data_IF_011749439895
#
_entry.id   IF_011749439895
#
_cell.length_a   1.000
_cell.length_b   1.000
_cell.length_c   1.000
_cell.angle_alpha   90.00
_cell.angle_beta   90.00
_cell.angle_gamma   90.00
#
_symmetry.space_group_name_H-M   'P 1'
#
loop_
_entity.id
_entity.type
_entity.pdbx_description
1 polymer ?
#
# COMPACT_ATOMS: atom_id res chain seq x y z
N UNK A 1 -29.98 -5.14 13.29
CA UNK A 1 -28.97 -4.41 14.32
C UNK A 1 -27.79 -5.45 15.05
N UNK A 2 -27.64 -6.60 14.89
CA UNK A 2 -26.86 -7.05 15.45
C UNK A 2 -25.45 -7.35 14.24
N UNK A 3 -26.04 -7.36 12.99
CA UNK A 3 -24.83 -7.58 11.76
C UNK A 3 -24.33 -5.84 11.65
N UNK A 4 -24.41 -5.13 12.02
CA UNK A 4 -24.18 -3.33 11.99
C UNK A 4 -23.36 -3.33 13.20
N UNK A 5 -23.64 -3.47 14.16
CA UNK A 5 -23.19 -3.44 15.79
C UNK A 5 -21.45 -4.21 15.49
N UNK A 6 -21.73 -5.19 14.68
CA UNK A 6 -20.93 -6.16 14.94
C UNK A 6 -19.68 -5.50 14.28
N UNK A 7 -19.89 -4.86 12.85
CA UNK A 7 -19.25 -4.24 11.62
C UNK A 7 -18.82 -2.88 11.95
N UNK A 8 -19.39 -2.42 13.01
CA UNK A 8 -18.79 -0.96 13.38
C UNK A 8 -17.83 -1.36 14.50
N UNK A 9 -18.19 -2.42 15.21
CA UNK A 9 -16.84 -2.69 16.61
C UNK A 9 -15.69 -3.49 15.43
N UNK A 10 -15.63 -4.19 14.82
CA UNK A 10 -14.31 -4.44 14.33
C UNK A 10 -13.61 -3.50 13.25
N UNK A 11 -14.55 -2.28 12.89
CA UNK A 11 -13.86 -1.50 12.58
C UNK A 11 -13.02 -0.63 13.37
N UNK A 12 -13.16 -0.21 14.24
CA UNK A 12 -13.06 0.41 15.58
C UNK A 12 -11.83 0.11 16.07
N UNK A 13 -12.00 -1.87 16.09
CA UNK A 13 -10.16 -2.46 16.70
C UNK A 13 -9.35 -2.55 15.36
N UNK A 14 -10.04 -2.42 14.48
CA UNK A 14 -8.98 -2.42 13.06
C UNK A 14 -8.64 -1.16 13.37
N UNK A 15 -9.28 0.21 13.23
CA UNK A 15 -8.75 1.42 13.27
C UNK A 15 -7.48 2.10 14.46
N UNK A 16 -7.53 1.14 15.61
CA UNK A 16 -7.24 1.35 16.32
C UNK A 16 -6.04 0.66 16.39
N UNK A 17 -5.36 -0.52 16.15
CA UNK A 17 -4.61 -1.21 15.56
C UNK A 17 -3.94 -0.37 14.56
N UNK A 18 -4.31 0.20 13.25
CA UNK A 18 -3.73 0.55 12.00
C UNK A 18 -3.52 1.39 12.69
N UNK A 19 -3.68 2.25 13.55
CA UNK A 19 -3.47 3.69 14.17
C UNK A 19 -2.19 3.75 14.94
N UNK A 20 -1.85 2.77 15.96
CA UNK A 20 -1.54 2.23 17.06
C UNK A 20 0.37 2.29 16.42
N UNK A 21 0.11 1.51 14.72
CA UNK A 21 1.84 1.41 14.52
C UNK A 21 2.42 2.74 13.80
N UNK A 22 1.64 3.65 13.99
CA UNK A 22 1.82 5.05 13.05
C UNK A 22 2.37 5.62 14.56
N UNK A 23 2.10 5.34 15.38
CA UNK A 23 2.52 5.74 16.78
C UNK A 23 3.65 5.02 17.80
N UNK A 24 4.06 4.23 17.11
CA UNK A 24 5.32 3.13 17.84
C UNK A 24 6.38 3.84 17.49
N UNK A 25 6.88 4.66 16.84
CA UNK A 25 8.12 5.00 16.51
C UNK A 25 7.68 6.28 15.92
N UNK A 26 8.50 7.30 16.55
CA UNK A 26 8.65 9.19 15.68
C UNK A 26 9.77 8.93 14.53
N UNK A 27 10.34 7.73 14.67
CA UNK A 27 11.39 7.39 13.15
C UNK A 27 10.56 7.18 11.89
N UNK A 28 10.67 8.19 10.49
CA UNK A 28 10.19 7.41 9.69
C UNK A 28 10.80 5.63 9.28
N UNK A 29 11.95 5.52 9.13
CA UNK A 29 13.00 4.37 8.72
C UNK A 29 12.18 3.31 9.79
N UNK A 30 12.16 3.37 10.87
CA UNK A 30 11.61 2.29 11.96
C UNK A 30 10.27 1.87 11.64
N UNK A 31 9.06 3.44 11.21
CA UNK A 31 8.05 2.85 11.21
C UNK A 31 8.31 2.00 9.98
N UNK A 32 8.55 2.39 8.49
CA UNK A 32 8.85 1.80 7.34
C UNK A 32 9.10 0.09 7.59
N UNK A 33 10.42 -0.16 8.47
CA UNK A 33 10.76 -1.47 8.59
C UNK A 33 9.38 -2.23 9.55
N UNK A 34 9.29 -1.68 10.35
CA UNK A 34 7.94 -2.34 11.26
C UNK A 34 6.56 -2.66 10.08
N UNK A 35 6.30 -1.95 9.89
CA UNK A 35 5.62 -1.72 8.61
C UNK A 35 5.77 -2.99 7.47
N UNK A 36 6.83 -3.13 6.91
CA UNK A 36 7.16 -4.34 6.17
C UNK A 36 7.11 -5.30 6.96
N UNK A 37 7.47 -6.03 8.31
CA UNK A 37 7.48 -7.08 8.57
C UNK A 37 6.22 -7.45 9.01
N UNK A 38 5.14 -6.57 9.13
CA UNK A 38 3.78 -6.81 9.24
C UNK A 38 2.81 -7.39 7.89
N UNK A 39 3.47 -6.08 7.02
CA UNK A 39 3.00 -6.73 5.64
C UNK A 39 3.26 -8.16 5.29
N UNK A 40 4.72 -8.27 5.61
CA UNK A 40 5.55 -9.50 5.36
C UNK A 40 4.40 -11.03 5.86
N UNK A 41 4.37 -10.57 7.40
CA UNK A 41 3.37 -11.77 7.78
C UNK A 41 1.81 -11.61 7.53
N UNK A 42 1.42 -10.78 7.17
CA UNK A 42 0.18 -10.30 6.71
C UNK A 42 -0.24 -11.16 5.55
N UNK A 43 0.92 -11.04 5.04
CA UNK A 43 0.68 -11.92 3.15
C UNK A 43 0.93 -13.34 3.04
N UNK A 44 1.70 -13.37 4.14
CA UNK A 44 1.83 -14.97 4.48
C UNK A 44 0.61 -15.83 4.77
N UNK A 45 0.05 -14.92 5.83
CA UNK A 45 -1.64 -15.78 6.21
C UNK A 45 -2.49 -16.53 5.26
N UNK A 46 -3.01 -15.56 3.99
CA UNK A 46 -3.68 -16.44 3.01
C UNK A 46 -2.54 -17.87 2.34
N UNK A 47 -1.56 -17.78 2.22
CA UNK A 47 -0.97 -18.78 1.97
C UNK A 47 -1.22 -19.67 3.01
N UNK A 48 -0.58 -19.35 4.20
CA UNK A 48 -0.66 -20.42 5.48
C UNK A 48 -2.35 -21.19 5.11
N UNK A 49 -3.30 -20.31 5.01
CA UNK A 49 -4.28 -21.15 4.90
C UNK A 49 -4.92 -21.63 3.88
N UNK A 50 -4.48 -21.38 2.64
CA UNK A 50 -4.73 -22.07 1.30
C UNK A 50 -3.54 -23.55 1.74
N UNK A 51 -2.87 -23.59 2.23
CA UNK A 51 -2.24 -24.69 2.41
C UNK A 51 -2.63 -25.58 3.85
N UNK A 52 -3.16 -25.22 4.70
CA UNK A 52 -4.45 -25.89 6.01
C UNK A 52 -5.41 -25.99 5.31
N UNK A 53 -6.19 -25.69 4.73
CA UNK A 53 -7.51 -26.12 4.28
C UNK A 53 -7.63 -27.61 3.86
N UNK A 54 -6.46 -27.32 2.84
CA UNK A 54 -6.99 -28.88 2.34
C UNK A 54 -6.62 -30.11 2.89
N UNK A 55 -5.52 -29.75 3.87
CA UNK A 55 -4.82 -31.13 4.76
C UNK A 55 -6.46 -31.59 5.87
N UNK A 56 -6.56 -30.37 6.35
CA UNK A 56 -8.07 -30.37 7.13
C UNK A 56 -9.19 -30.72 6.36
N UNK A 57 -9.40 -30.64 5.12
CA UNK A 57 -10.50 -31.30 4.56
C UNK A 57 -9.88 -32.60 4.04
N UNK A 58 -8.90 -33.06 3.73
CA UNK A 58 -9.02 -34.49 3.43
C UNK A 58 -9.19 -35.52 4.88
N UNK A 59 -8.70 -35.09 5.95
CA UNK A 59 -9.49 -35.76 7.19
C UNK A 59 -10.31 -35.81 7.69
N UNK A 60 -11.12 -34.28 7.68
CA UNK A 60 -12.63 -33.87 8.45
C UNK A 60 -13.19 -34.07 7.62
N UNK A 61 -13.60 -34.06 5.59
CA UNK A 61 -14.69 -34.07 5.08
C UNK A 61 -14.45 -34.46 3.58
N UNK A 62 -13.58 -35.41 3.55
CA UNK A 62 -13.33 -36.22 2.77
C UNK A 62 -12.61 -35.89 1.61
N UNK A 63 -11.97 -34.53 1.66
CA UNK A 63 -11.52 -33.43 0.65
C UNK A 63 -12.98 -32.70 0.00
N UNK A 64 -14.36 -32.80 0.66
CA UNK A 64 -15.05 -31.46 0.36
C UNK A 64 -14.68 -30.15 1.22
N UNK A 65 -13.99 -29.43 0.37
CA UNK A 65 -13.81 -27.82 0.75
C UNK A 65 -14.77 -26.89 0.97
N UNK A 66 -15.82 -27.20 0.67
CA UNK A 66 -16.93 -26.66 0.51
C UNK A 66 -18.18 -26.90 2.15
N UNK A 67 -17.87 -28.18 2.80
CA UNK A 67 -18.87 -28.42 4.19
C UNK A 67 -18.25 -27.49 4.81
N UNK A 68 -19.27 -27.19 5.63
CA UNK A 68 -19.38 -26.16 7.15
C UNK A 68 -18.98 -26.93 8.19
N UNK A 69 -18.58 -28.18 8.53
CA UNK A 69 -17.97 -28.61 9.01
C UNK A 69 -16.43 -28.61 9.24
N UNK A 70 -15.83 -28.19 7.60
CA UNK A 70 -14.51 -28.00 8.02
C UNK A 70 -14.75 -26.31 8.79
N UNK A 71 -15.04 -25.26 8.52
CA UNK A 71 -14.87 -24.01 8.93
C UNK A 71 -14.86 -23.94 10.47
N UNK A 72 -16.36 -24.99 10.43
CA UNK A 72 -16.43 -25.22 12.27
C UNK A 72 -14.99 -25.25 12.98
N UNK A 73 -14.32 -26.25 12.45
CA UNK A 73 -12.84 -27.04 12.93
C UNK A 73 -12.22 -25.85 13.05
N UNK A 74 -11.55 -25.06 11.66
CA UNK A 74 -10.62 -24.58 11.60
C UNK A 74 -10.98 -23.16 12.10
N UNK A 75 -12.43 -22.30 12.50
CA UNK A 75 -12.39 -21.24 12.85
C UNK A 75 -12.15 -21.05 14.48
N UNK A 76 -12.55 -21.89 15.19
CA UNK A 76 -12.09 -21.32 16.90
C UNK A 76 -10.71 -21.22 16.76
N UNK A 77 -9.73 -22.46 16.61
CA UNK A 77 -8.29 -22.39 16.73
C UNK A 77 -7.65 -21.19 16.09
N UNK A 78 -8.40 -20.30 15.13
CA UNK A 78 -7.51 -19.33 14.57
C UNK A 78 -7.98 -18.45 15.36
N UNK A 79 -9.65 -17.94 15.60
CA UNK A 79 -10.08 -17.23 16.70
C UNK A 79 -9.24 -17.08 18.07
N UNK A 80 -9.21 -18.02 18.23
CA UNK A 80 -8.50 -17.97 20.23
C UNK A 80 -7.16 -17.66 19.59
N UNK A 81 -6.17 -18.04 18.75
CA UNK A 81 -4.75 -17.57 18.21
C UNK A 81 -4.63 -15.99 18.17
N UNK A 82 -5.98 -15.47 17.48
CA UNK A 82 -5.82 -14.09 17.27
C UNK A 82 -6.53 -13.40 18.71
N UNK A 83 -6.79 -13.96 19.28
CA UNK A 83 -7.05 -13.15 20.68
C UNK A 83 -6.09 -13.35 21.55
N UNK A 84 -5.44 -14.00 21.57
CA UNK A 84 -3.76 -14.40 22.37
C UNK A 84 -2.77 -13.25 21.78
N UNK A 85 -2.75 -13.50 20.32
CA UNK A 85 -2.12 -12.84 19.95
C UNK A 85 -2.48 -10.33 19.91
N UNK A 86 -3.31 -10.89 20.42
CA UNK A 86 -4.25 -8.87 20.28
C UNK A 86 -3.70 -9.00 21.72
N UNK A 87 -3.43 -10.00 22.71
CA UNK A 87 -3.58 -9.57 24.44
C UNK A 87 -2.29 -9.52 24.41
N UNK A 88 -1.11 -9.86 23.49
CA UNK A 88 0.09 -10.08 24.05
C UNK A 88 0.48 -8.51 23.35
N UNK A 89 0.08 -8.26 22.42
CA UNK A 89 0.74 -7.05 21.48
C UNK A 89 -0.02 -6.08 22.74
N UNK A 90 -1.21 -5.91 23.19
CA UNK A 90 -1.51 -4.69 24.22
C UNK A 90 -1.03 -5.03 25.06
N UNK A 91 -0.37 -6.15 26.15
CA UNK A 91 0.26 -6.29 26.55
C UNK A 91 2.08 -5.80 26.84
N UNK A 92 2.75 -5.72 25.68
CA UNK A 92 3.82 -5.48 25.33
C UNK A 92 4.26 -4.34 24.19
N UNK A 93 2.88 -3.57 24.21
CA UNK A 93 3.44 -2.31 23.16
C UNK A 93 3.05 -0.74 24.05
N UNK A 94 3.82 -0.19 23.76
CA UNK A 94 3.87 1.55 24.01
C UNK A 94 4.18 2.27 23.14
N UNK A 95 2.77 3.60 23.13
CA UNK A 95 2.89 3.90 22.38
C UNK A 95 4.21 5.64 22.45
N UNK A 96 4.53 5.75 21.39
CA UNK A 96 5.64 6.73 21.48
C UNK A 96 5.04 7.80 20.90
N UNK A 97 4.45 8.35 20.81
CA UNK A 97 3.96 9.81 20.37
C UNK A 97 4.78 10.97 20.63
N UNK A 98 5.24 12.08 20.13
CA UNK A 98 5.48 12.60 20.28
C UNK A 98 5.13 14.11 20.52
N UNK A 99 4.39 13.86 22.15
CA UNK A 99 3.92 15.16 22.47
C UNK A 99 4.08 15.03 23.57
N UNK A 100 3.65 16.11 24.14
CA UNK A 100 3.98 16.16 26.14
C UNK A 100 2.97 15.81 26.45
N UNK A 101 3.92 14.84 27.56
CA UNK A 101 2.87 14.01 28.83
C UNK A 101 1.84 14.64 29.23
N UNK A 102 1.46 16.05 29.18
CA UNK A 102 0.43 16.85 30.31
C UNK A 102 -0.83 17.39 28.72
N UNK A 103 -0.15 17.01 27.63
CA UNK A 103 -1.07 17.79 26.71
C UNK A 103 -2.37 16.73 26.74
N UNK A 104 -3.42 18.05 26.84
CA UNK A 104 -4.90 17.71 26.86
C UNK A 104 -5.22 17.68 25.78
N UNK A 105 -5.95 17.11 24.28
CA UNK A 105 -6.19 17.76 23.49
C UNK A 105 -7.66 18.69 24.12
N UNK A 106 -7.93 19.69 23.53
CA UNK A 106 -8.51 20.68 23.37
C UNK A 106 -9.38 21.18 22.56
N UNK A 107 -9.21 20.48 21.10
CA UNK A 107 -9.68 20.71 19.96
C UNK A 107 -11.29 20.66 19.67
N UNK A 108 -12.32 21.36 19.19
CA UNK A 108 -13.44 21.34 18.62
C UNK A 108 -13.82 20.39 17.58
N UNK A 109 -14.58 19.36 17.65
CA UNK A 109 -14.68 18.76 16.16
C UNK A 109 -14.83 19.22 14.73
N UNK A 110 -15.52 20.58 14.99
CA UNK A 110 -15.28 21.33 13.70
C UNK A 110 -14.29 21.76 12.71
N UNK A 111 -13.37 22.35 14.32
CA UNK A 111 -12.18 22.99 13.93
C UNK A 111 -11.24 22.05 13.64
N UNK A 112 -11.44 21.08 14.22
CA UNK A 112 -10.76 19.46 13.99
C UNK A 112 -10.81 19.46 11.93
N UNK A 113 -11.89 19.27 11.49
CA UNK A 113 -12.29 18.60 10.25
C UNK A 113 -11.43 20.11 9.35
N UNK A 114 -11.90 21.16 10.08
CA UNK A 114 -11.17 22.32 8.97
C UNK A 114 -9.65 21.77 8.98
N UNK A 115 -9.15 21.54 10.11
CA UNK A 115 -7.64 21.44 10.22
C UNK A 115 -7.16 20.24 9.32
N UNK A 116 -8.20 19.14 9.33
CA UNK A 116 -7.49 18.27 8.36
C UNK A 116 -8.01 19.02 6.99
N UNK A 117 -8.91 19.74 6.55
CA UNK A 117 -9.53 20.21 5.41
C UNK A 117 -8.44 20.65 4.51
N UNK A 118 -7.68 21.73 5.52
CA UNK A 118 -6.33 22.59 5.09
C UNK A 118 -5.34 22.09 5.09
N UNK A 119 -5.24 20.33 5.27
CA UNK A 119 -4.28 19.79 4.80
C UNK A 119 -3.83 19.25 3.59
N UNK A 120 -2.87 19.61 2.72
CA UNK A 120 -2.74 19.86 1.46
C UNK A 120 -2.16 18.01 0.75
N UNK A 121 -1.40 17.92 1.76
CA UNK A 121 -0.66 16.55 1.63
C UNK A 121 -1.78 15.07 1.66
N UNK A 122 -2.41 14.93 2.60
CA UNK A 122 -3.42 14.62 2.78
C UNK A 122 -4.74 14.54 1.50
N UNK A 123 -5.17 15.96 1.48
CA UNK A 123 -5.95 15.91 -0.43
C UNK A 123 -4.86 14.88 -1.29
N UNK A 124 -3.73 15.24 -1.53
CA UNK A 124 -3.04 14.29 -2.79
C UNK A 124 -2.80 13.42 -2.31
N UNK A 125 -2.61 12.48 -1.24
CA UNK A 125 -3.22 10.73 -1.24
C UNK A 125 -3.88 10.62 -1.52
N UNK A 126 -4.98 11.24 -0.71
CA UNK A 126 -6.34 10.87 -1.04
C UNK A 126 -6.90 11.04 -2.78
N UNK A 127 -6.79 12.13 -3.04
CA UNK A 127 -7.10 12.07 -4.42
C UNK A 127 -6.40 11.07 -5.16
N UNK A 128 -5.04 11.02 -5.27
CA UNK A 128 -4.20 9.78 -6.13
C UNK A 128 -5.44 8.35 -5.71
N UNK A 129 -5.79 7.70 -4.66
CA UNK A 129 -6.30 6.24 -4.46
C UNK A 129 -8.16 6.52 -5.24
N UNK A 130 -8.44 7.70 -5.32
CA UNK A 130 -9.78 8.26 -5.18
C UNK A 130 -9.88 8.06 -6.77
N UNK A 131 -9.19 8.90 -7.35
CA UNK A 131 -9.06 8.71 -9.11
C UNK A 131 -8.30 7.89 -9.45
N UNK A 132 -7.55 7.14 -8.90
CA UNK A 132 -6.56 5.91 -9.36
C UNK A 132 -7.58 4.50 -9.27
N UNK A 133 -8.61 4.77 -9.25
CA UNK A 133 -9.94 3.51 -8.82
C UNK A 133 -9.62 2.44 -10.05
N UNK A 134 -9.72 2.76 -11.39
CA UNK A 134 -9.66 2.01 -12.80
C UNK A 134 -8.40 0.86 -12.39
N UNK A 135 -7.08 1.77 -12.20
CA UNK A 135 -6.57 0.77 -11.91
C UNK A 135 -6.28 -0.59 -11.78
N UNK A 136 -7.00 -1.01 -10.74
CA UNK A 136 -7.34 -2.36 -10.57
C UNK A 136 -8.44 -3.20 -11.60
N UNK A 137 -8.67 -2.82 -12.31
CA UNK A 137 -9.62 -3.61 -13.62
C UNK A 137 -8.80 -4.91 -13.87
N UNK A 138 -7.50 -4.81 -14.12
CA UNK A 138 -6.62 -6.00 -14.61
C UNK A 138 -7.22 -7.45 -13.60
N UNK A 139 -7.54 -6.84 -12.72
CA UNK A 139 -7.30 -7.96 -11.20
C UNK A 139 -7.97 -9.57 -11.88
N UNK A 140 -9.50 -9.80 -12.49
CA UNK A 140 -9.91 -10.61 -13.72
C UNK A 140 -8.93 -11.47 -14.71
N UNK A 141 -8.42 -10.57 -15.08
CA UNK A 141 -7.53 -11.06 -16.55
C UNK A 141 -6.73 -11.83 -16.84
N UNK A 142 -6.13 -12.30 -15.70
CA UNK A 142 -5.72 -13.65 -15.53
C UNK A 142 -6.51 -14.86 -15.37
N UNK A 143 -7.45 -15.07 -14.87
CA UNK A 143 -8.73 -16.07 -14.67
C UNK A 143 -9.55 -15.71 -15.80
N UNK A 144 -9.77 -14.68 -16.13
CA UNK A 144 -10.84 -15.13 -17.59
C UNK A 144 -9.88 -15.69 -18.76
N UNK A 145 -9.10 -15.29 -19.11
CA UNK A 145 -7.55 -15.83 -19.80
C UNK A 145 -7.33 -16.83 -19.66
N UNK A 146 -7.73 -17.96 -18.64
CA UNK A 146 -7.88 -19.34 -18.36
C UNK A 146 -8.79 -19.99 -18.83
N UNK A 147 -9.69 -19.22 -18.13
CA UNK A 147 -11.11 -19.55 -18.03
C UNK A 147 -11.95 -20.01 -19.34
N UNK A 148 -11.59 -18.40 -21.12
CA UNK A 148 -12.47 -18.46 -21.78
C UNK A 148 -11.53 -18.14 -23.28
N UNK A 149 -10.22 -18.07 -22.85
CA UNK A 149 -9.53 -18.41 -24.04
C UNK A 149 -8.89 -19.77 -23.86
N UNK A 150 -8.22 -20.07 -22.82
CA UNK A 150 -7.96 -21.42 -22.65
C UNK A 150 -8.50 -22.87 -23.36
N UNK A 151 -9.48 -22.73 -23.93
CA UNK A 151 -10.60 -23.86 -24.59
C UNK A 151 -10.01 -24.21 -25.71
N UNK A 152 -9.15 -23.82 -26.08
CA UNK A 152 -8.39 -23.82 -27.66
C UNK A 152 -7.23 -25.25 -27.23
N UNK A 153 -6.20 -25.35 -28.63
CA UNK A 153 -5.43 -26.45 -28.51
C UNK A 153 -4.26 -26.02 -28.11
N UNK A 154 -3.95 -24.53 -27.09
CA UNK A 154 -2.74 -24.11 -26.57
C UNK A 154 -2.90 -24.01 -25.43
N UNK A 155 -4.04 -24.72 -25.08
CA UNK A 155 -4.32 -24.67 -23.52
C UNK A 155 -3.37 -25.15 -22.60
N UNK A 156 -2.95 -24.35 -21.86
CA UNK A 156 -2.22 -24.46 -20.03
C UNK A 156 -3.36 -25.42 -18.96
N UNK A 157 -2.73 -26.72 -18.62
CA UNK A 157 -3.25 -27.35 -17.88
C UNK A 157 -3.66 -26.98 -16.45
N UNK A 158 -4.64 -27.01 -16.19
CA UNK A 158 -4.95 -26.87 -14.38
C UNK A 158 -3.81 -26.46 -13.41
N UNK A 159 -2.95 -27.60 -13.40
CA UNK A 159 -2.06 -27.54 -12.62
C UNK A 159 -0.80 -26.54 -12.92
N UNK A 160 -0.69 -26.12 -14.26
CA UNK A 160 0.34 -25.26 -14.42
C UNK A 160 -0.62 -23.40 -13.84
N UNK A 161 -1.29 -23.63 -14.66
CA UNK A 161 -2.14 -22.28 -13.76
C UNK A 161 -2.11 -22.20 -12.31
N UNK A 162 -2.24 -22.86 -11.52
CA UNK A 162 -2.31 -22.90 -10.37
C UNK A 162 -0.78 -22.22 -10.11
N UNK A 163 0.25 -23.28 -10.77
CA UNK A 163 1.16 -22.46 -10.27
C UNK A 163 1.84 -21.36 -11.13
N UNK A 164 1.28 -20.93 -11.98
CA UNK A 164 1.57 -19.46 -12.81
C UNK A 164 0.60 -18.27 -11.46
N UNK A 165 -0.39 -18.99 -11.01
CA UNK A 165 -0.93 -18.16 -10.39
C UNK A 165 -0.51 -18.05 -8.62
N UNK A 166 0.16 -18.75 -7.99
CA UNK A 166 1.04 -18.72 -7.03
C UNK A 166 2.06 -17.97 -7.25
N UNK A 167 2.99 -18.14 -8.63
CA UNK A 167 3.86 -17.33 -8.53
C UNK A 167 3.84 -15.59 -8.50
N UNK A 168 3.04 -15.24 -9.34
CA UNK A 168 2.09 -14.29 -9.70
C UNK A 168 2.07 -13.88 -8.56
N UNK A 169 0.84 -14.42 -7.75
CA UNK A 169 0.71 -14.12 -6.13
C UNK A 169 1.79 -13.24 -4.91
N UNK A 170 2.55 -14.22 -5.56
CA UNK A 170 3.98 -14.33 -4.76
C UNK A 170 4.47 -13.17 -4.81
N UNK A 171 5.08 -12.65 -5.97
CA UNK A 171 5.30 -11.56 -6.31
C UNK A 171 5.06 -10.84 -5.24
N UNK A 172 4.22 -9.88 -4.54
CA UNK A 172 3.79 -8.62 -3.59
C UNK A 172 4.95 -8.88 -2.18
N UNK A 173 5.86 -10.31 -1.95
CA UNK A 173 5.74 -10.60 -1.43
C UNK A 173 7.72 -9.77 -1.29
N UNK A 174 8.41 -10.22 -2.75
CA UNK A 174 9.29 -9.76 -3.34
C UNK A 174 9.86 -8.22 -2.89
N UNK A 175 8.71 -7.45 -3.44
CA UNK A 175 8.29 -5.72 -3.69
C UNK A 175 8.08 -5.40 -2.47
N UNK A 176 7.72 -5.81 -1.27
CA UNK A 176 7.02 -5.32 0.11
C UNK A 176 8.85 -6.10 1.11
N UNK A 177 9.94 -6.64 0.30
CA UNK A 177 11.44 -6.89 1.07
C UNK A 177 11.71 -5.88 0.50
N UNK A 178 11.53 -5.13 -1.04
CA UNK A 178 12.80 -4.45 -1.19
C UNK A 178 12.39 -3.02 -0.73
N UNK A 179 10.99 -2.66 -0.80
CA UNK A 179 10.46 -1.63 -0.04
C UNK A 179 11.73 -0.62 0.51
N UNK A 180 11.73 -1.38 1.72
CA UNK A 180 12.44 -0.16 3.41
C UNK A 180 14.05 -0.14 2.20
N UNK A 181 14.34 -1.27 1.40
CA UNK A 181 15.90 -0.87 1.19
C UNK A 181 15.81 0.54 -0.17
N UNK A 182 15.29 0.32 -0.70
CA UNK A 182 14.48 1.20 -1.92
C UNK A 182 13.97 2.97 -0.95
N UNK A 183 13.53 2.91 -0.18
CA UNK A 183 12.84 3.92 0.76
C UNK A 183 14.26 4.55 0.99
N UNK A 184 15.17 4.04 1.58
CA UNK A 184 16.26 4.52 2.67
C UNK A 184 17.43 5.14 1.09
N UNK A 185 17.18 4.59 0.19
CA UNK A 185 18.03 4.92 -0.82
C UNK A 185 17.46 6.33 -1.57
N UNK A 186 16.70 6.03 -2.03
CA UNK A 186 16.04 7.31 -2.61
C UNK A 186 14.94 8.27 -2.47
N UNK A 187 14.38 7.82 -1.06
CA UNK A 187 13.52 8.58 -0.38
C UNK A 187 11.93 8.22 -0.49
N UNK A 188 10.64 8.06 0.26
CA UNK A 188 9.23 7.84 0.08
C UNK A 188 9.13 8.70 -1.21
N UNK A 189 9.40 9.62 -1.59
CA UNK A 189 8.39 10.54 -2.58
C UNK A 189 9.33 10.08 -3.70
N UNK A 190 10.48 9.87 -3.84
CA UNK A 190 10.91 8.98 -5.66
C UNK A 190 10.81 7.75 -5.79
N UNK A 191 10.46 6.82 -4.74
CA UNK A 191 10.04 5.91 -4.35
C UNK A 191 8.45 5.56 -4.94
N UNK A 192 7.46 6.38 -4.64
CA UNK A 192 6.11 6.90 -4.78
C UNK A 192 6.05 6.83 -6.60
N UNK A 193 6.55 7.74 -7.11
CA UNK A 193 6.70 8.42 -8.09
C UNK A 193 7.11 7.68 -8.73
N UNK A 194 8.35 6.84 -8.10
CA UNK A 194 8.62 6.07 -10.31
C UNK A 194 8.07 4.74 -9.79
N UNK A 195 7.46 3.81 -8.80
CA UNK A 195 6.82 2.80 -8.79
C UNK A 195 5.54 2.58 -9.23
N UNK A 196 4.76 3.81 -9.47
CA UNK A 196 4.01 3.97 -9.94
C UNK A 196 3.77 4.33 -11.66
N UNK A 197 4.59 5.32 -11.94
CA UNK A 197 5.02 5.44 -13.43
C UNK A 197 5.50 3.86 -14.13
N UNK A 198 6.12 3.45 -13.27
CA UNK A 198 6.71 2.32 -14.07
C UNK A 198 5.02 1.17 -14.24
N UNK A 199 4.45 1.20 -12.71
CA UNK A 199 3.64 0.11 -13.41
C UNK A 199 2.38 0.51 -14.23
N UNK A 200 1.99 2.06 -14.59
CA UNK A 200 1.47 2.38 -16.25
C UNK A 200 2.39 1.77 -16.97
N UNK A 201 3.44 1.61 -17.16
CA UNK A 201 4.33 1.33 -18.14
C UNK A 201 3.96 -0.37 -18.45
N UNK A 202 4.56 -0.84 -17.45
CA UNK A 202 4.20 -2.27 -17.45
C UNK A 202 2.60 -2.84 -17.63
N UNK A 203 1.67 -1.91 -17.27
CA UNK A 203 0.37 -2.24 -17.54
C UNK A 203 0.14 -2.05 -19.23
N UNK A 204 0.37 -1.09 -19.55
CA UNK A 204 0.46 -0.97 -21.19
C UNK A 204 0.86 -1.68 -22.10
N UNK A 205 2.10 -2.85 -21.11
CA UNK A 205 2.47 -3.65 -21.73
C UNK A 205 1.70 -4.94 -21.93
N UNK A 206 0.40 -5.31 -21.53
CA UNK A 206 -0.70 -5.92 -22.41
C UNK A 206 -1.28 -5.60 -22.98
N UNK A 207 -1.20 -4.41 -23.37
CA UNK A 207 -2.31 -4.21 -24.72
C UNK A 207 -1.37 -4.94 -26.09
N UNK A 208 -0.07 -5.09 -26.35
CA UNK A 208 0.32 -5.43 -27.54
C UNK A 208 0.09 -7.01 -27.11
N UNK A 209 -0.02 -7.64 -26.42
CA UNK A 209 0.05 -8.73 -26.25
C UNK A 209 -1.52 -9.30 -26.28
N UNK A 210 -2.56 -8.69 -26.16
CA UNK A 210 -4.07 -8.43 -26.15
C UNK A 210 -4.17 -8.52 -27.45
N UNK A 211 -3.82 -7.67 -28.50
CA UNK A 211 -3.75 -7.61 -29.75
C UNK A 211 -3.05 -8.87 -30.20
N UNK A 212 -1.82 -9.02 -30.09
CA UNK A 212 -1.56 -9.88 -30.98
C UNK A 212 -1.85 -11.48 -30.71
N UNK A 213 -2.54 -11.56 -29.27
CA UNK A 213 -3.17 -13.13 -29.42
C UNK A 213 -2.25 -14.03 -29.32
N UNK A 214 -0.89 -14.42 -28.88
CA UNK A 214 0.30 -14.77 -29.13
C UNK A 214 -0.69 -16.32 -28.29
N UNK A 215 0.10 -17.52 -28.81
CA UNK A 215 0.28 -19.00 -27.99
C UNK A 215 0.51 -18.70 -26.92
N UNK A 216 -0.27 -19.50 -25.95
CA UNK A 216 -0.35 -18.99 -24.65
C UNK A 216 -0.11 -18.01 -23.90
N UNK A 217 -0.78 -17.12 -24.29
CA UNK A 217 -1.02 -15.59 -24.28
C UNK A 217 -1.09 -15.62 -22.58
N UNK A 218 -1.72 -16.82 -21.72
CA UNK A 218 -1.56 -16.49 -20.12
C UNK A 218 -0.39 -16.36 -19.50
N UNK A 219 1.03 -16.89 -20.26
CA UNK A 219 2.48 -16.97 -19.82
C UNK A 219 2.62 -15.47 -20.01
N UNK A 220 2.41 -14.93 -21.34
CA UNK A 220 2.99 -13.48 -21.07
C UNK A 220 2.14 -12.74 -20.02
N UNK A 221 0.47 -12.49 -20.36
CA UNK A 221 -0.06 -11.67 -18.95
C UNK A 221 0.09 -12.09 -17.70
N UNK A 222 0.84 -12.89 -16.99
CA UNK A 222 1.18 -13.83 -15.43
C UNK A 222 2.73 -12.93 -15.78
N UNK A 223 3.66 -13.37 -16.66
CA UNK A 223 4.89 -12.65 -16.38
C UNK A 223 4.39 -10.75 -16.29
N UNK A 224 4.12 -10.12 -17.02
CA UNK A 224 3.43 -8.56 -17.18
C UNK A 224 2.78 -8.51 -15.44
N UNK A 225 1.95 -9.21 -14.80
CA UNK A 225 1.26 -9.12 -13.57
C UNK A 225 2.07 -9.32 -12.93
N UNK A 226 2.89 -10.37 -12.75
CA UNK A 226 4.20 -10.26 -11.92
C UNK A 226 4.87 -9.11 -11.62
N UNK A 227 5.28 -8.58 -12.72
CA UNK A 227 6.10 -7.42 -12.94
C UNK A 227 5.04 -6.09 -11.90
N UNK A 228 3.81 -6.20 -12.29
CA UNK A 228 2.65 -5.16 -12.07
C UNK A 228 2.78 -5.28 -10.63
N UNK A 229 2.26 -6.38 -10.02
CA UNK A 229 2.15 -7.00 -8.47
C UNK A 229 3.72 -6.75 -7.16
N UNK A 230 4.47 -6.48 -7.97
CA UNK A 230 5.90 -6.88 -7.67
C UNK A 230 6.07 -4.81 -7.79
N UNK A 231 5.74 -4.18 -8.75
CA UNK A 231 5.95 -2.86 -8.25
C UNK A 231 4.41 -2.10 -7.26
N UNK A 232 3.13 -2.53 -7.25
CA UNK A 232 2.23 -2.15 -6.73
C UNK A 232 2.41 -2.53 -5.00
N UNK A 233 3.09 -3.77 -4.44
CA UNK A 233 3.72 -3.87 -3.45
C UNK A 233 4.39 -2.86 -2.71
N UNK A 234 4.72 -2.12 -3.19
CA UNK A 234 5.81 -0.64 -2.81
C UNK A 234 4.54 0.08 -2.10
N UNK A 235 3.24 0.03 -2.59
CA UNK A 235 2.79 0.87 -1.74
C UNK A 235 1.79 0.58 -0.88
N UNK A 236 1.82 -1.22 -0.40
CA UNK A 236 1.43 -1.49 0.73
C UNK A 236 2.35 -1.09 2.09
N UNK A 237 3.45 -0.77 1.93
CA UNK A 237 4.49 -0.19 2.60
C UNK A 237 4.67 1.67 2.71
N UNK A 238 4.62 1.92 1.61
CA UNK A 238 4.58 3.51 1.49
C UNK A 238 3.58 4.27 1.69
N UNK A 239 2.32 3.82 1.72
CA UNK A 239 0.91 4.14 1.78
C UNK A 239 0.64 4.89 2.84
N UNK A 240 0.96 3.58 4.21
CA UNK A 240 0.78 4.00 5.72
C UNK A 240 1.83 4.79 6.30
N UNK A 241 3.50 4.65 5.48
CA UNK A 241 4.58 5.16 5.95
C UNK A 241 4.30 6.90 5.74
N UNK A 242 3.72 7.51 4.72
CA UNK A 242 3.32 8.45 3.96
C UNK A 242 2.13 9.43 4.60
N UNK A 243 0.99 8.12 5.47
CA UNK A 243 -0.35 8.40 6.07
C UNK A 243 0.71 9.19 7.47
N UNK A 244 1.59 8.20 8.11
CA UNK A 244 1.79 8.52 9.57
C UNK A 244 2.57 10.00 9.27
N UNK A 245 3.35 10.46 8.48
CA UNK A 245 4.13 11.71 7.78
C UNK A 245 3.55 12.51 8.13
N UNK A 246 1.91 12.74 6.99
CA UNK A 246 0.73 13.41 7.17
C UNK A 246 0.29 13.82 8.79
N UNK A 247 -0.12 12.74 9.49
CA UNK A 247 -0.21 13.05 10.69
C UNK A 247 0.55 13.95 11.43
N UNK A 248 1.86 13.73 11.40
CA UNK A 248 2.62 14.76 11.91
C UNK A 248 3.01 16.25 11.39
N UNK A 249 2.65 15.93 10.22
CA UNK A 249 2.57 17.42 9.38
C UNK A 249 1.45 17.87 10.05
N UNK A 250 0.35 17.10 10.11
CA UNK A 250 -0.96 18.04 10.56
C UNK A 250 -0.40 18.74 12.13
N UNK A 251 -0.11 17.55 13.12
CA UNK A 251 0.37 18.23 14.44
C UNK A 251 1.56 19.21 14.30
N UNK A 252 2.37 19.41 13.49
CA UNK A 252 3.14 20.56 13.32
C UNK A 252 2.23 21.87 12.71
N UNK A 253 1.16 21.74 12.16
CA UNK A 253 0.70 23.01 11.70
C UNK A 253 -0.74 23.65 12.74
N UNK A 254 -0.91 22.82 13.82
CA UNK A 254 -2.19 22.81 14.72
C UNK A 254 -1.92 22.70 15.94
N UNK A 255 -0.63 22.00 16.51
CA UNK A 255 -0.40 21.94 17.72
C UNK A 255 -0.69 20.44 17.83
N UNK A 256 -2.23 20.01 17.55
CA UNK A 256 -2.92 19.10 18.09
C UNK A 256 -2.93 17.95 16.75
N UNK A 257 -2.86 16.28 18.18
CA UNK A 257 -2.72 15.44 17.07
C UNK A 257 -4.52 14.94 17.17
N UNK A 258 -4.53 14.95 15.66
CA UNK A 258 -6.36 14.61 15.82
C UNK A 258 -6.66 13.24 14.88
N UNK A 259 -5.56 12.32 14.92
CA UNK A 259 -5.49 11.03 14.17
C UNK A 259 -7.00 11.04 13.99
N UNK A 260 -7.69 10.47 15.06
CA UNK A 260 -9.14 9.86 14.78
C UNK A 260 -10.36 10.42 13.43
N UNK A 261 -9.80 12.23 12.76
CA UNK A 261 -10.15 12.94 12.06
C UNK A 261 -10.24 12.00 10.76
N UNK A 262 -9.14 12.19 10.47
CA UNK A 262 -8.37 11.23 9.35
C UNK A 262 -9.34 10.01 8.60
N UNK A 263 -9.50 9.32 9.43
CA UNK A 263 -10.74 8.25 9.41
C UNK A 263 -12.30 8.55 9.05
N UNK A 264 -12.76 9.66 9.72
CA UNK A 264 -13.92 10.80 9.75
C UNK A 264 -14.14 11.50 7.88
N UNK A 265 -12.57 11.92 7.87
CA UNK A 265 -12.60 12.69 6.62
C UNK A 265 -12.26 11.52 5.26
N UNK A 266 -11.92 10.38 5.84
CA UNK A 266 -11.81 9.05 4.86
C UNK A 266 -12.83 8.25 4.37
N UNK A 267 -13.86 8.86 5.05
CA UNK A 267 -15.60 8.36 4.83
C UNK A 267 -15.84 9.19 3.25
N UNK A 268 -15.27 10.38 2.99
CA UNK A 268 -15.64 10.51 1.46
C UNK A 268 -15.07 9.84 0.14
N UNK A 269 -13.89 9.12 1.04
CA UNK A 269 -13.52 7.99 -0.18
C UNK A 269 -14.37 6.82 -0.17
N UNK A 270 -15.15 6.73 0.88
CA UNK A 270 -16.06 5.53 0.84
C UNK A 270 -17.50 5.95 0.16
N UNK A 271 -17.87 7.21 -0.30
CA UNK A 271 -18.55 7.52 -0.86
C UNK A 271 -18.30 7.79 -2.55
N UNK A 272 -17.12 8.21 -2.79
CA UNK A 272 -16.44 8.39 -4.07
C UNK A 272 -16.51 6.79 -4.86
N UNK A 273 -16.10 6.01 -3.97
CA UNK A 273 -16.37 4.36 -4.04
C UNK A 273 -17.21 3.80 -4.84
N UNK A 274 -18.83 4.20 -3.85
CA UNK A 274 -20.07 4.17 -4.09
C UNK A 274 -20.11 4.66 -5.12
N UNK A 275 -20.46 5.52 -5.73
CA UNK A 275 -20.60 6.55 -7.10
C UNK A 275 -19.67 6.17 -8.01
N UNK A 276 -18.25 5.57 -8.27
CA UNK A 276 -18.09 4.90 -9.34
C UNK A 276 -17.94 3.55 -9.55
N UNK A 277 -18.71 3.06 -8.68
CA UNK A 277 -18.69 1.23 -8.34
C UNK A 277 -19.76 0.79 -9.55
N UNK A 278 -20.16 1.79 -10.44
CA UNK A 278 -21.29 1.46 -11.62
C UNK A 278 -20.14 1.59 -12.59
N UNK A 279 -19.19 2.47 -12.51
CA UNK A 279 -18.89 2.55 -13.76
C UNK A 279 -18.20 1.54 -14.63
N UNK A 280 -17.51 0.75 -14.08
CA UNK A 280 -16.45 -0.24 -14.66
C UNK A 280 -17.52 -1.51 -15.26
N UNK A 281 -18.83 -1.45 -14.66
CA UNK A 281 -19.79 -3.04 -15.20
C UNK A 281 -20.59 -2.11 -16.07
N UNK A 282 -20.92 -0.56 -15.94
CA UNK A 282 -21.37 0.38 -17.42
C UNK A 282 -20.41 0.22 -18.61
N UNK A 283 -19.65 -0.04 -18.73
CA UNK A 283 -18.59 -0.08 -19.96
C UNK A 283 -18.55 -1.98 -20.16
N UNK A 284 -18.59 -2.78 -19.34
CA UNK A 284 -18.61 -4.00 -19.70
C UNK A 284 -19.50 -4.03 -20.47
N UNK A 285 -20.52 -3.57 -20.02
CA UNK A 285 -22.32 -3.91 -20.88
C UNK A 285 -22.34 -3.41 -22.07
N UNK A 286 -21.19 -2.28 -22.27
CA UNK A 286 -21.53 -1.00 -23.80
C UNK A 286 -20.07 -2.14 -24.32
N UNK A 287 -19.53 -2.90 -23.88
CA UNK A 287 -18.53 -3.90 -24.61
C UNK A 287 -19.25 -5.10 -25.08
N UNK A 288 -20.31 -5.47 -24.59
CA UNK A 288 -21.21 -7.01 -24.82
C UNK A 288 -21.08 -8.10 -24.07
N UNK A 289 -20.83 -7.16 -22.56
CA UNK A 289 -21.14 -8.24 -21.48
C UNK A 289 -22.53 -7.83 -21.09
N UNK A 290 -23.49 -8.41 -21.37
CA UNK A 290 -25.08 -8.64 -21.25
C UNK A 290 -25.64 -9.72 -21.24
N UNK A 291 -26.47 -9.34 -20.81
CA UNK A 291 -27.88 -10.53 -20.93
C UNK A 291 -28.33 -10.35 -22.49
N UNK A 292 -28.48 -9.21 -23.00
CA UNK A 292 -28.98 -9.82 -24.04
C UNK A 292 -28.11 -9.83 -25.78
N UNK A 293 -26.56 -9.68 -25.27
CA UNK A 293 -25.84 -10.32 -26.21
C UNK A 293 -25.89 -12.35 -26.12
N UNK A 294 -25.57 -12.57 -24.83
CA UNK A 294 -25.48 -13.59 -24.15
C UNK A 294 -27.12 -14.65 -25.04
N UNK A 295 -27.89 -13.46 -24.58
CA UNK A 295 -29.30 -14.24 -25.25
C UNK A 295 -29.11 -14.90 -26.87
N UNK A 296 -28.77 -13.80 -27.43
CA UNK A 296 -28.52 -14.11 -28.93
C UNK A 296 -27.18 -14.88 -29.19
N UNK A 297 -26.33 -14.71 -28.50
CA UNK A 297 -25.34 -16.08 -28.90
C UNK A 297 -25.37 -17.32 -27.87
N UNK A 298 -26.34 -17.54 -27.26
CA UNK A 298 -26.41 -18.83 -26.46
C UNK A 298 -25.86 -20.12 -27.52
N UNK A 299 -26.62 -20.11 -28.47
CA UNK A 299 -26.36 -21.78 -28.99
C UNK A 299 -25.01 -21.39 -30.07
N UNK A 300 -24.19 -20.23 -29.79
CA UNK A 300 -22.70 -20.28 -30.27
C UNK A 300 -21.89 -20.98 -29.26
N UNK A 301 -21.88 -20.25 -28.11
CA UNK A 301 -21.65 -20.91 -26.71
C UNK A 301 -21.76 -21.75 -26.41
N UNK A 302 -23.00 -22.56 -26.43
CA UNK A 302 -23.29 -23.39 -26.31
C UNK A 302 -22.02 -24.43 -27.22
N UNK A 303 -22.79 -24.47 -28.32
CA UNK A 303 -21.59 -25.28 -29.17
C UNK A 303 -19.89 -25.52 -29.32
N UNK A 304 -19.31 -24.02 -28.47
CA UNK A 304 -18.00 -23.66 -28.09
C UNK A 304 -17.56 -24.74 -27.10
N UNK A 305 -18.79 -24.87 -25.79
CA UNK A 305 -18.41 -24.77 -24.72
C UNK A 305 -18.74 -26.75 -24.32
N UNK A 306 -19.78 -27.43 -25.16
CA UNK A 306 -20.20 -28.19 -25.15
C UNK A 306 -21.70 -28.05 -23.95
N UNK A 307 -21.58 -27.05 -23.39
CA UNK A 307 -22.72 -26.93 -21.88
C UNK A 307 -24.09 -26.46 -22.78
N UNK A 308 -25.19 -26.92 -21.12
CA UNK A 308 -26.70 -26.84 -21.66
C UNK A 308 -26.65 -25.14 -21.95
N UNK A 309 -27.81 -25.00 -22.88
CA UNK A 309 -27.83 -23.59 -23.01
C UNK A 309 -28.10 -23.17 -21.50
N UNK A 310 -29.06 -23.66 -21.30
CA UNK A 310 -29.28 -23.41 -19.56
C UNK A 310 -28.43 -23.02 -18.47
N UNK A 311 -27.58 -23.76 -18.71
CA UNK A 311 -25.82 -23.56 -18.03
C UNK A 311 -25.00 -21.81 -18.47
N UNK A 312 -24.90 -21.90 -20.21
CA UNK A 312 -24.80 -20.52 -20.78
C UNK A 312 -25.28 -19.38 -20.13
N UNK A 313 -26.64 -19.40 -19.92
CA UNK A 313 -27.26 -18.47 -19.23
C UNK A 313 -26.96 -18.06 -18.11
N UNK A 314 -26.49 -18.61 -17.26
CA UNK A 314 -25.99 -18.50 -15.74
C UNK A 314 -25.46 -17.17 -15.81
N UNK A 315 -24.37 -17.01 -16.41
CA UNK A 315 -23.55 -16.03 -16.07
C UNK A 315 -23.66 -14.79 -17.59
N UNK A 316 -23.35 -13.76 -17.41
CA UNK A 316 -23.41 -12.66 -18.62
C UNK A 316 -21.79 -12.66 -18.94
N UNK A 317 -21.34 -13.08 -18.05
CA UNK A 317 -19.62 -13.11 -18.58
C UNK A 317 -19.67 -14.54 -19.27
N UNK A 318 -20.40 -15.26 -19.70
CA UNK A 318 -20.04 -16.31 -20.68
C UNK A 318 -20.05 -16.18 -22.31
N UNK A 319 -20.05 -14.54 -22.32
CA UNK A 319 -20.13 -14.30 -23.67
C UNK A 319 -18.64 -14.19 -24.26
N UNK A 320 -17.84 -13.96 -23.23
CA UNK A 320 -16.36 -14.19 -23.23
C UNK A 320 -15.61 -15.04 -24.25
N UNK A 321 -16.22 -16.72 -24.34
CA UNK A 321 -16.12 -17.51 -24.94
C UNK A 321 -16.05 -17.09 -26.46
N UNK A 322 -16.73 -16.02 -26.95
CA UNK A 322 -16.92 -15.43 -28.07
C UNK A 322 -15.27 -14.56 -28.22
N UNK A 323 -14.74 -14.82 -29.22
CA UNK A 323 -13.38 -14.67 -29.61
C UNK A 323 -13.39 -12.99 -29.38
N UNK A 324 -14.13 -12.32 -30.12
CA UNK A 324 -14.19 -10.92 -30.94
C UNK A 324 -14.57 -10.36 -29.66
N UNK A 325 -15.41 -10.47 -28.93
CA UNK A 325 -16.27 -10.13 -27.32
C UNK A 325 -14.96 -10.10 -26.20
N UNK A 326 -14.58 -11.48 -25.94
CA UNK A 326 -12.59 -11.53 -25.32
C UNK A 326 -11.89 -10.47 -25.70
N UNK A 327 -11.74 -10.53 -26.65
CA UNK A 327 -10.47 -9.64 -27.65
C UNK A 327 -10.98 -7.76 -26.58
N UNK A 328 -12.12 -7.31 -27.29
CA UNK A 328 -12.53 -5.88 -26.84
C UNK A 328 -12.54 -5.76 -25.73
N UNK A 329 -13.30 -7.16 -24.99
CA UNK A 329 -13.11 -6.92 -23.28
C UNK A 329 -11.76 -6.73 -22.88
N UNK A 330 -10.75 -7.34 -23.00
CA UNK A 330 -9.14 -7.51 -22.61
C UNK A 330 -8.95 -5.82 -23.18
N UNK A 331 -8.89 -5.24 -24.14
CA UNK A 331 -8.53 -4.30 -24.91
C UNK A 331 -9.07 -3.18 -23.96
N UNK A 332 -10.20 -3.13 -23.70
CA UNK A 332 -10.93 -2.06 -22.79
C UNK A 332 -10.56 -2.01 -21.22
N UNK A 333 -10.43 -3.55 -20.81
CA UNK A 333 -9.30 -3.57 -19.30
C UNK A 333 -8.32 -2.83 -19.28
N UNK A 334 -7.52 -3.34 -20.37
CA UNK A 334 -6.31 -2.46 -19.89
C UNK A 334 -6.53 -1.19 -19.91
N UNK A 335 -6.86 -0.41 -21.28
CA UNK A 335 -6.94 1.05 -21.42
C UNK A 335 -7.27 1.29 -20.22
N UNK A 336 -8.57 0.85 -19.62
CA UNK A 336 -8.93 1.35 -18.00
C UNK A 336 -7.72 1.00 -16.81
N UNK A 337 -7.07 0.27 -16.84
CA UNK A 337 -6.13 0.16 -15.97
C UNK A 337 -5.10 0.88 -16.09
N UNK A 338 -4.88 1.54 -17.27
CA UNK A 338 -3.45 2.54 -17.71
C UNK A 338 -3.88 3.96 -17.48
N UNK A 339 -4.90 4.22 -17.18
CA UNK A 339 -5.69 5.46 -17.17
C UNK A 339 -5.48 5.66 -15.64
N UNK A 340 -6.28 4.54 -15.00
CA UNK A 340 -6.06 4.38 -13.64
C UNK A 340 -4.86 4.50 -13.05
N UNK A 341 -4.13 3.74 -13.76
CA UNK A 341 -2.40 4.45 -13.03
C UNK A 341 -2.08 5.50 -13.17
N UNK A 342 -2.19 6.41 -14.57
CA UNK A 342 -1.78 7.51 -15.31
C UNK A 342 -2.29 8.23 -14.10
N UNK A 343 -3.61 8.42 -13.59
CA UNK A 343 -4.87 9.14 -12.64
C UNK A 343 -4.41 9.09 -11.15
N UNK A 344 -3.41 7.51 -11.02
CA UNK A 344 -3.06 7.73 -9.59
C UNK A 344 -1.84 8.35 -9.22
N UNK A 345 -0.91 8.18 -10.38
CA UNK A 345 0.45 8.52 -9.96
C UNK A 345 0.79 10.23 -10.02
N UNK A 346 -0.70 10.86 -10.83
CA UNK A 346 0.27 12.65 -11.08
C UNK A 346 0.05 13.42 -9.88
N UNK A 347 -0.85 12.65 -8.88
CA UNK A 347 -1.11 13.61 -7.75
C UNK A 347 0.10 13.49 -6.65
N UNK A 348 0.90 12.86 -6.93
CA UNK A 348 2.39 11.97 -6.33
C UNK A 348 3.12 13.12 -6.44
N UNK A 349 3.02 13.97 -7.91
CA UNK A 349 3.78 15.23 -8.07
C UNK A 349 3.93 15.96 -6.82
N UNK A 350 2.60 15.94 -6.54
CA UNK A 350 2.36 17.63 -5.67
C UNK A 350 2.68 17.42 -4.22
N UNK A 351 3.17 16.05 -3.92
CA UNK A 351 3.03 15.85 -2.43
C UNK A 351 4.64 16.26 -2.29
N UNK A 352 4.92 17.07 -1.57
CA UNK A 352 6.44 17.84 -1.47
C UNK A 352 6.68 17.90 0.13
N UNK A 353 6.58 16.30 0.91
CA UNK A 353 7.60 15.89 1.91
C UNK A 353 8.18 15.38 1.30
N UNK A 354 9.50 15.85 1.67
CA UNK A 354 11.01 15.04 1.72
C UNK A 354 11.37 14.77 3.15
N UNK A 355 12.32 13.63 3.05
CA UNK A 355 12.93 12.83 4.22
C UNK A 355 13.54 13.81 4.89
N UNK A 356 13.90 15.28 4.91
CA UNK A 356 14.72 16.08 5.25
C UNK A 356 13.60 17.12 6.27
N UNK A 357 12.57 17.57 5.26
CA UNK A 357 11.55 17.91 5.91
C UNK A 357 10.84 17.32 7.02
N UNK A 358 10.80 16.02 7.12
CA UNK A 358 9.92 14.93 7.57
C UNK A 358 10.86 15.13 8.90
N UNK A 359 12.12 14.72 8.98
CA UNK A 359 13.13 14.77 10.06
C UNK A 359 13.10 15.99 11.01
N UNK A 360 13.07 17.47 9.85
CA UNK A 360 12.87 18.65 10.49
C UNK A 360 11.67 18.62 11.93
N UNK A 361 10.42 18.55 10.84
CA UNK A 361 9.33 18.47 11.65
C UNK A 361 9.00 17.76 12.95
N UNK A 362 9.62 16.59 12.95
CA UNK A 362 9.66 15.74 13.87
C UNK A 362 10.80 16.33 15.06
N UNK A 363 11.77 16.92 14.95
CA UNK A 363 12.46 17.91 15.86
C UNK A 363 11.52 18.57 16.57
N UNK A 364 11.09 19.45 15.56
CA UNK A 364 10.05 20.60 15.95
C UNK A 364 9.38 20.79 17.17
N UNK A 365 8.53 18.96 16.60
CA UNK A 365 7.70 18.78 17.07
C UNK A 365 8.14 18.00 19.10
N UNK A 366 9.03 17.32 18.72
CA UNK A 366 9.64 17.15 19.92
C UNK A 366 10.48 18.21 20.92
N UNK A 367 10.64 19.49 20.36
CA UNK A 367 10.84 20.83 21.07
C UNK A 367 9.70 20.81 21.57
N UNK A 368 8.72 21.49 21.10
CA UNK A 368 7.38 21.70 21.39
C UNK A 368 6.72 20.70 22.80
N UNK A 369 6.89 19.54 22.59
CA UNK A 369 6.55 18.85 23.34
C UNK A 369 7.61 19.14 25.35
N UNK A 370 9.06 18.82 24.88
CA UNK A 370 9.42 19.45 25.93
C UNK A 370 9.36 20.53 26.50
N UNK A 371 9.46 21.76 25.52
CA UNK A 371 8.44 23.17 26.51
C UNK A 371 7.53 23.05 27.06
N UNK A 372 6.49 22.37 26.40
CA UNK A 372 5.57 22.24 27.07
C UNK A 372 5.63 21.34 28.79
N UNK A 373 5.75 20.09 28.51
CA UNK A 373 6.06 19.25 29.60
C UNK A 373 6.92 20.07 30.66
N UNK A 374 7.71 21.62 30.44
CA UNK A 374 8.63 21.78 31.12
C UNK A 374 7.51 23.13 31.97
N UNK A 375 7.03 23.96 31.24
CA UNK A 375 5.92 24.73 31.18
C UNK A 375 4.87 24.15 32.45
N UNK A 376 4.54 22.64 32.15
CA UNK A 376 3.85 22.15 32.98
C UNK A 376 4.39 21.48 34.61
N UNK A 377 5.38 21.76 34.42
CA UNK A 377 6.34 21.48 35.10
C UNK A 377 6.76 19.73 35.59
N UNK A 378 6.53 19.31 34.73
CA UNK A 378 7.21 17.76 34.36
C UNK A 378 8.63 17.56 34.56
N UNK A 379 8.96 18.51 33.47
CA UNK A 379 10.33 18.74 33.89
C UNK A 379 10.97 19.42 34.19
N UNK A 380 12.49 19.31 34.20
CA UNK A 380 13.40 20.63 35.52
C UNK A 380 14.42 21.30 34.25
N UNK A 381 14.92 22.03 35.05
CA UNK A 381 15.60 23.09 34.25
C UNK A 381 17.04 22.49 33.76
N UNK A 382 17.28 21.05 34.04
CA UNK A 382 18.35 20.28 33.49
C UNK A 382 18.56 19.62 32.18
N UNK A 383 16.75 19.21 32.22
CA UNK A 383 15.90 18.57 30.91
C UNK A 383 15.72 19.47 29.55
N UNK A 384 15.79 21.14 30.54
CA UNK A 384 15.06 21.79 28.80
C UNK A 384 16.60 22.36 28.47
N UNK A 385 17.78 22.61 29.41
CA UNK A 385 19.09 23.01 28.67
C UNK A 385 19.38 22.09 27.81
N UNK A 386 19.43 20.34 27.56
CA UNK A 386 19.20 19.87 26.14
C UNK A 386 18.33 20.07 24.96
N UNK A 387 17.12 20.76 25.58
CA UNK A 387 16.44 21.00 24.38
C UNK A 387 17.28 22.58 23.89
N UNK A 388 17.73 23.49 24.88
CA UNK A 388 18.53 24.51 24.31
C UNK A 388 19.81 24.80 23.45
N UNK A 389 20.27 23.37 24.09
CA UNK A 389 21.51 23.18 23.25
C UNK A 389 21.10 22.71 21.72
N UNK A 390 20.17 22.01 21.66
CA UNK A 390 19.49 21.76 20.18
C UNK A 390 19.52 22.95 19.44
N UNK A 391 18.86 23.80 19.70
CA UNK A 391 18.03 24.89 18.93
C UNK A 391 19.32 25.81 18.74
N UNK A 392 20.19 26.51 19.63
CA UNK A 392 21.40 26.41 19.51
C UNK A 392 22.06 26.24 18.61
N UNK A 393 22.36 24.96 18.56
CA UNK A 393 22.98 23.74 17.46
C UNK A 393 22.18 24.08 15.88
N UNK A 394 20.89 24.17 16.10
CA UNK A 394 20.41 24.24 14.35
C UNK A 394 20.52 25.78 14.53
N UNK A 395 20.63 26.94 15.31
CA UNK A 395 20.82 27.96 14.54
C UNK A 395 22.51 28.16 13.77
N UNK A 396 23.70 27.69 14.54
CA UNK A 396 24.69 27.82 14.25
C UNK A 396 24.67 27.13 12.88
N UNK A 397 24.15 25.77 12.93
CA UNK A 397 23.90 25.09 11.50
C UNK A 397 23.30 26.05 10.28
N UNK A 398 22.25 26.94 10.80
CA UNK A 398 21.56 27.39 9.64
C UNK A 398 22.35 28.01 8.50
N UNK A 399 23.48 28.85 9.33
CA UNK A 399 24.64 29.58 8.62
C UNK A 399 25.74 29.13 7.97
N UNK A 400 25.80 27.89 8.09
CA UNK A 400 27.11 26.79 8.51
C UNK A 400 27.71 26.71 6.53
N UNK A 401 28.49 26.49 6.24
CA UNK A 401 28.71 26.40 4.91
C UNK A 401 28.88 24.41 4.79
N UNK A 402 28.29 24.36 3.20
CA UNK A 402 28.23 22.84 3.51
C UNK A 402 29.01 22.26 2.80
N UNK A 403 29.52 20.54 3.48
CA UNK A 403 30.58 20.57 2.77
C UNK A 403 31.14 19.91 1.52
N UNK A 404 31.95 19.63 0.46
CA UNK A 404 32.14 19.42 -0.60
C UNK A 404 31.76 17.90 -0.81
N UNK A 405 30.50 16.85 -0.72
CA UNK A 405 30.47 15.68 -1.05
C UNK A 405 31.25 14.94 -2.09
N UNK A 406 31.47 16.23 -3.73
CA UNK A 406 31.82 15.14 -4.24
C UNK A 406 33.05 14.96 -4.54
N UNK A 407 34.32 16.49 -4.09
CA UNK A 407 35.66 16.05 -3.48
C UNK A 407 35.83 14.33 -2.60
N UNK A 408 34.83 14.50 -1.64
CA UNK A 408 35.00 13.19 -0.89
C UNK A 408 34.53 11.80 -1.14
N UNK A 409 33.59 11.74 -2.10
CA UNK A 409 33.20 10.81 -3.23
C UNK A 409 34.57 10.32 -3.74
N UNK A 410 34.86 11.63 -4.79
CA UNK A 410 36.86 11.00 -5.45
C UNK A 410 37.64 10.53 -4.65
N UNK A 411 37.35 10.80 -3.47
CA UNK A 411 38.23 10.39 -1.84
C UNK A 411 38.15 8.97 -1.96
N UNK A 412 37.27 8.78 -1.46
CA UNK A 412 36.77 7.42 -1.60
C UNK A 412 37.57 6.31 -2.88
N UNK A 413 36.67 6.76 -3.48
CA UNK A 413 37.52 6.17 -4.85
C UNK A 413 38.93 5.71 -5.33
N UNK A 414 39.51 6.78 -4.67
CA UNK A 414 41.51 7.15 -4.60
C UNK A 414 41.58 6.55 -3.49
N UNK A 415 41.20 6.16 -2.52
CA UNK A 415 41.85 5.45 -1.24
C UNK A 415 42.42 4.25 -1.49
N UNK A 416 43.37 4.02 -1.27
CA UNK A 416 44.38 2.42 -1.31
C UNK A 416 44.32 1.68 0.10
N UNK A 417 44.01 0.97 0.21
CA UNK A 417 43.93 -0.16 1.06
C UNK A 417 42.61 -0.17 2.21
N UNK A 418 42.56 -0.83 2.62
CA UNK A 418 40.99 -1.36 3.19
C UNK A 418 40.52 -0.38 5.01
N UNK A 419 41.86 0.37 4.90
CA UNK A 419 41.17 1.13 6.65
C UNK A 419 41.50 2.17 6.00
N UNK A 420 42.27 3.10 4.49
CA UNK A 420 41.92 4.49 4.00
C UNK A 420 40.83 4.41 3.48
N UNK A 421 39.88 3.38 2.73
CA UNK A 421 38.86 3.07 2.29
C UNK A 421 37.55 3.38 3.15
N UNK A 422 38.24 2.71 4.60
CA UNK A 422 37.02 2.82 5.33
C UNK A 422 37.08 4.35 6.24
N UNK A 423 38.19 4.72 6.35
CA UNK A 423 38.16 5.98 6.92
C UNK A 423 37.29 7.52 5.60
N UNK A 424 37.54 7.00 4.54
CA UNK A 424 37.05 7.92 3.24
C UNK A 424 35.11 7.43 3.38
N UNK A 425 34.94 6.37 3.76
CA UNK A 425 33.73 6.28 3.48
C UNK A 425 33.00 6.96 4.95
N UNK A 426 33.82 7.00 6.49
CA UNK A 426 33.18 7.54 7.39
C UNK A 426 32.84 8.58 7.13
N UNK A 427 34.18 9.50 6.78
CA UNK A 427 34.06 11.02 5.98
C UNK A 427 33.03 11.37 5.26
N UNK A 428 32.93 10.49 4.31
CA UNK A 428 31.26 10.78 3.56
C UNK A 428 30.79 10.69 3.90
N UNK A 429 30.36 9.99 4.79
CA UNK A 429 29.19 9.60 5.75
C UNK A 429 28.95 10.84 6.95
N UNK A 430 29.61 11.22 7.30
CA UNK A 430 29.83 12.15 8.21
C UNK A 430 29.50 13.50 7.64
N UNK A 431 30.12 13.79 6.92
CA UNK A 431 29.67 14.80 5.38
C UNK A 431 28.62 15.24 5.33
N UNK A 432 27.84 14.03 5.05
CA UNK A 432 26.21 14.04 4.11
C UNK A 432 25.49 14.34 5.59
N UNK A 433 25.53 13.65 6.78
CA UNK A 433 24.61 13.83 7.81
C UNK A 433 25.08 15.32 8.19
N UNK A 434 25.90 16.08 8.14
CA UNK A 434 26.41 17.57 8.68
C UNK A 434 25.47 18.19 7.55
N UNK A 435 25.36 17.84 6.18
CA UNK A 435 24.97 19.20 5.11
C UNK A 435 23.36 18.65 5.16
N UNK A 436 22.98 17.37 5.61
CA UNK A 436 21.56 17.05 5.97
C UNK A 436 21.09 18.29 7.17
N UNK A 437 21.94 18.14 7.86
CA UNK A 437 21.27 18.77 9.39
C UNK A 437 21.18 20.41 9.11
N UNK A 438 22.52 20.96 7.88
CA UNK A 438 22.12 22.20 7.49
C UNK A 438 20.86 22.41 7.04
N UNK A 439 20.46 21.72 6.07
CA UNK A 439 19.01 21.69 5.46
C UNK A 439 17.97 21.32 6.19
N UNK A 440 17.84 20.81 7.56
CA UNK A 440 17.16 20.66 7.90
C UNK A 440 17.02 21.63 9.04
N UNK A 441 17.90 22.54 9.92
CA UNK A 441 18.07 23.74 10.06
C UNK A 441 17.52 24.83 9.68
N UNK A 442 17.11 24.54 8.04
CA UNK A 442 16.38 25.97 7.72
C UNK A 442 14.99 26.18 7.46
N UNK A 443 14.43 24.78 8.48
CA UNK A 443 12.86 24.43 8.34
C UNK A 443 12.54 24.98 9.55
#
# INVERSE_FOLDING_TARGET
>A
EIGVRLVGSEMCIRDRYENLIMVLSPDTQERADVLTIKSVVYSMAPSIATAVLPLVAKVATNNDLYDMKLYRILYPPFAILGVICSVYIFANTQEKIVQARTHVVQIKFLDALRAVAKNKLFWVISLAGWIGFLESTYGNMLQWCYQYHNTKDDSVGAGLYTIITMIVANANLWGMLAAPFCIKKWGKKAVLIFTNALNAVILFMLYPVVQAEPPKMIVYIAIILFANYLMTSFGVILTPAVNADIRDYQQYLTGERIDGMFSTVGLIGTVITLLTSGIVPAVYEKVGINENTLSARASEISAITGKSISEVMNSPYNVLYINDIFKKAFVVIVILSVIGAILNFIPYFFYDMTELRQRAIVKVLKLRAMFEDYGNGVLNDKDIVDAIDVIEEAQSMKNAEPKDIDSLKKAVKSADGKVAKKQAKKALKDAIAYNENIEISKW
#
